data_IF_381579116005
#
_entry.id   IF_381579116005
#
_cell.length_a   1.000
_cell.length_b   1.000
_cell.length_c   1.000
_cell.angle_alpha   90.00
_cell.angle_beta   90.00
_cell.angle_gamma   90.00
#
_symmetry.space_group_name_H-M   'P 1'
#
loop_
_entity.id
_entity.type
_entity.pdbx_description
1 polymer ?
#
# COMPACT_ATOMS: atom_id res chain seq x y z
N UNK A 1 6.94 31.99 -5.09
CA UNK A 1 8.08 31.92 -4.09
C UNK A 1 7.51 31.22 -2.69
N UNK A 2 8.07 30.26 -2.90
CA UNK A 2 7.21 29.47 -1.45
C UNK A 2 8.09 30.10 0.14
N UNK A 3 7.17 30.18 0.67
CA UNK A 3 7.43 30.76 2.31
C UNK A 3 7.96 29.49 3.45
N UNK A 4 8.65 29.38 3.60
CA UNK A 4 9.27 28.50 4.77
C UNK A 4 8.84 29.06 6.36
N UNK A 5 7.98 28.69 7.00
CA UNK A 5 7.49 29.10 8.01
C UNK A 5 7.35 28.28 9.71
N UNK A 6 7.18 26.95 9.54
CA UNK A 6 7.83 25.97 10.86
C UNK A 6 8.79 26.28 10.89
N UNK A 7 9.70 26.34 12.23
CA UNK A 7 10.49 25.70 12.93
C UNK A 7 10.29 25.17 14.61
N UNK A 8 11.09 24.47 15.01
CA UNK A 8 10.98 23.98 16.16
C UNK A 8 10.32 22.94 16.68
N UNK A 9 9.92 23.21 17.42
CA UNK A 9 8.69 22.46 18.15
C UNK A 9 7.67 22.05 16.99
N UNK A 10 7.05 22.95 16.95
CA UNK A 10 5.85 23.27 15.71
C UNK A 10 5.47 22.49 14.34
N UNK A 11 7.41 22.32 13.90
CA UNK A 11 7.30 21.53 13.02
C UNK A 11 7.68 20.22 13.16
N UNK A 12 7.67 19.83 14.27
CA UNK A 12 8.42 18.02 14.50
C UNK A 12 6.84 17.71 14.80
N UNK A 13 6.41 18.65 15.93
CA UNK A 13 4.42 18.42 15.77
C UNK A 13 4.56 17.51 14.41
N UNK A 14 4.03 18.93 13.15
CA UNK A 14 3.83 18.25 12.32
C UNK A 14 4.47 17.16 11.20
N UNK A 15 5.49 16.80 11.54
CA UNK A 15 6.40 15.98 11.01
C UNK A 15 5.50 14.35 11.19
N UNK A 16 5.34 14.46 12.78
CA UNK A 16 4.97 13.44 13.69
C UNK A 16 3.25 13.17 13.34
N UNK A 17 2.82 14.17 13.03
CA UNK A 17 1.11 14.46 12.84
C UNK A 17 0.76 14.03 11.59
N UNK A 18 2.07 14.11 10.28
CA UNK A 18 2.13 13.53 9.53
C UNK A 18 1.50 11.66 9.18
N UNK A 19 2.44 11.36 9.77
CA UNK A 19 2.85 9.91 10.20
C UNK A 19 1.67 9.26 10.83
N UNK A 20 1.44 9.82 11.76
CA UNK A 20 -0.29 9.44 12.69
C UNK A 20 -1.37 9.75 12.21
N UNK A 21 -1.48 10.47 11.45
CA UNK A 21 -2.68 10.56 10.41
C UNK A 21 -2.53 9.21 9.24
N UNK A 22 -1.43 8.80 8.84
CA UNK A 22 -1.61 7.53 7.73
C UNK A 22 -1.80 6.40 9.06
N UNK A 23 -1.55 6.44 10.16
CA UNK A 23 -1.48 4.96 10.73
C UNK A 23 -3.00 5.06 11.24
N UNK A 24 -3.52 6.08 11.41
CA UNK A 24 -5.07 6.58 12.00
C UNK A 24 -6.02 5.81 11.23
N UNK A 25 -5.56 6.81 10.04
CA UNK A 25 -6.88 6.29 8.52
C UNK A 25 -6.44 4.63 8.37
N UNK A 26 -4.92 4.12 8.34
CA UNK A 26 -5.03 2.74 7.94
C UNK A 26 -5.57 1.73 9.16
N UNK A 27 -6.23 2.05 10.66
CA UNK A 27 -6.68 1.36 11.33
C UNK A 27 -7.79 1.20 11.20
N UNK A 28 -8.58 2.24 11.26
CA UNK A 28 -10.01 2.74 10.89
C UNK A 28 -10.24 1.82 9.76
N UNK A 29 -9.65 1.84 8.78
CA UNK A 29 -10.22 0.85 7.74
C UNK A 29 -10.12 -0.35 7.88
N UNK A 30 -9.21 -0.95 8.29
CA UNK A 30 -9.16 -2.26 8.99
C UNK A 30 -9.79 -2.56 10.48
N UNK A 31 -9.81 -1.79 10.86
CA UNK A 31 -11.03 -2.19 11.90
C UNK A 31 -12.78 -1.85 11.55
N UNK A 32 -12.56 -1.54 10.40
CA UNK A 32 -14.08 -1.06 9.88
C UNK A 32 -14.34 -2.36 8.98
N UNK A 33 -13.37 -2.77 8.42
CA UNK A 33 -13.76 -3.97 7.80
C UNK A 33 -13.75 -5.60 7.63
N UNK A 34 -12.65 -5.45 9.09
CA UNK A 34 -12.87 -6.34 10.05
C UNK A 34 -14.07 -6.79 10.99
N UNK A 35 -14.50 -5.90 11.30
CA UNK A 35 -15.85 -5.90 11.99
C UNK A 35 -16.70 -5.98 11.10
N UNK A 36 -16.92 -5.67 9.71
CA UNK A 36 -17.95 -5.94 8.80
C UNK A 36 -18.14 -7.43 8.24
N UNK A 37 -16.89 -8.22 8.77
CA UNK A 37 -16.50 -9.27 8.05
C UNK A 37 -16.13 -9.32 6.34
N UNK A 38 -15.21 -7.97 5.69
CA UNK A 38 -15.09 -7.82 4.74
C UNK A 38 -13.65 -8.41 4.17
N UNK A 39 -13.37 -9.00 3.61
CA UNK A 39 -12.12 -9.61 3.04
C UNK A 39 -11.56 -8.53 2.58
N UNK A 40 -10.29 -7.67 3.10
CA UNK A 40 -9.20 -7.11 2.90
C UNK A 40 -7.81 -7.57 2.84
N UNK A 41 -7.46 -6.97 2.19
CA UNK A 41 -5.52 -6.84 2.31
C UNK A 41 -4.91 -5.34 2.08
N UNK A 42 -4.32 -4.87 3.35
CA UNK A 42 -3.28 -3.53 2.73
C UNK A 42 -2.47 -4.11 1.69
N UNK A 43 -2.07 -2.89 0.95
CA UNK A 43 -1.36 -3.00 -0.08
C UNK A 43 -0.23 -1.92 -0.33
N UNK A 44 0.11 -1.50 -1.12
CA UNK A 44 1.08 -0.48 -1.37
C UNK A 44 2.41 0.10 -0.55
N UNK A 45 2.49 1.27 -0.34
CA UNK A 45 3.58 1.31 0.80
C UNK A 45 3.54 0.91 2.43
N UNK A 46 2.19 0.75 2.78
CA UNK A 46 1.91 0.61 4.22
C UNK A 46 2.30 -1.15 4.09
N UNK A 47 1.89 -1.74 2.94
CA UNK A 47 2.64 -2.62 2.94
C UNK A 47 3.66 -3.46 3.55
N UNK A 48 4.41 -2.88 2.61
CA UNK A 48 6.05 -2.66 2.68
C UNK A 48 6.63 -2.33 3.79
N UNK A 49 5.81 -1.64 4.90
CA UNK A 49 6.50 -1.31 5.91
C UNK A 49 5.84 -2.29 6.95
N UNK A 50 4.93 -2.88 6.69
CA UNK A 50 4.11 -4.06 7.68
C UNK A 50 4.90 -5.26 7.67
N UNK A 51 5.95 -5.90 6.29
CA UNK A 51 7.27 -6.68 5.82
C UNK A 51 8.56 -5.94 6.52
N UNK A 52 9.05 -5.42 5.83
CA UNK A 52 10.19 -4.33 6.63
C UNK A 52 10.54 -4.38 7.79
N UNK A 53 9.47 -3.83 8.48
CA UNK A 53 9.94 -3.62 10.14
C UNK A 53 9.09 -4.61 10.95
N UNK A 54 9.23 -5.81 10.31
CA UNK A 54 9.34 -7.46 11.15
C UNK A 54 10.94 -7.63 10.86
N UNK A 55 12.23 -6.92 10.00
CA UNK A 55 13.08 -7.53 10.05
C UNK A 55 14.04 -6.39 10.48
N UNK A 56 14.14 -5.39 10.17
CA UNK A 56 14.83 -3.87 10.67
C UNK A 56 13.98 -2.55 10.69
N UNK A 57 13.76 -2.36 11.79
CA UNK A 57 12.81 -1.11 12.03
C UNK A 57 13.93 -0.13 11.21
N UNK A 58 14.95 -0.06 11.16
CA UNK A 58 15.54 1.25 10.94
C UNK A 58 15.54 1.52 9.82
N UNK A 59 15.28 0.49 8.33
CA UNK A 59 14.97 0.39 6.89
C UNK A 59 13.43 0.79 6.72
N UNK A 60 12.78 1.23 7.75
CA UNK A 60 10.91 1.11 7.66
C UNK A 60 11.22 2.90 6.60
N UNK A 61 10.74 2.89 5.50
CA UNK A 61 9.93 4.81 5.07
C UNK A 61 8.68 4.83 5.23
N UNK A 62 8.54 5.77 5.67
CA UNK A 62 7.02 5.98 6.07
C UNK A 62 6.42 6.41 4.38
N UNK A 63 5.08 5.89 4.42
CA UNK A 63 4.29 6.39 2.88
C UNK A 63 3.12 7.77 3.42
N UNK A 64 2.54 8.65 2.65
CA UNK A 64 1.31 8.61 2.79
C UNK A 64 0.44 8.11 2.25
N UNK A 65 0.58 7.37 1.68
CA UNK A 65 -0.76 6.46 0.34
C UNK A 65 -1.69 5.72 1.56
N UNK A 66 -2.84 4.99 1.49
CA UNK A 66 -3.36 4.29 2.19
C UNK A 66 -4.17 3.34 0.98
N UNK A 67 -3.48 1.88 0.91
CA UNK A 67 -4.15 1.35 -0.57
C UNK A 67 -4.55 0.31 0.43
N UNK A 68 -5.86 -0.21 -0.38
CA UNK A 68 -6.46 -2.25 0.09
C UNK A 68 -6.94 -2.15 -1.07
N UNK A 69 -6.80 -3.59 -1.25
CA UNK A 69 -7.43 -4.89 -2.10
C UNK A 69 -8.94 -5.57 -1.36
N UNK A 70 -9.53 -5.43 -2.01
CA UNK A 70 -11.01 -6.30 -1.77
C UNK A 70 -11.40 -6.43 -3.02
N UNK A 71 -12.46 -7.63 -2.97
CA UNK A 71 -13.31 -7.96 -3.98
C UNK A 71 -13.93 -7.02 -4.67
N UNK A 72 -14.37 -6.67 -6.09
CA UNK A 72 -15.41 -6.22 -6.33
C UNK A 72 -16.64 -6.18 -5.99
N UNK A 73 -17.18 -7.58 -5.41
CA UNK A 73 -18.26 -7.88 -5.26
C UNK A 73 -18.83 -6.96 -3.95
N UNK A 74 -17.66 -6.85 -3.15
CA UNK A 74 -17.59 -6.32 -1.61
C UNK A 74 -17.52 -5.07 -1.71
N UNK A 75 -17.54 -4.12 -2.20
CA UNK A 75 -17.26 -2.52 -2.82
C UNK A 75 -18.63 -2.05 -2.00
N UNK A 76 -19.89 -2.63 -2.38
CA UNK A 76 -21.21 -1.86 -1.37
C UNK A 76 -20.87 -1.98 -0.21
N UNK A 77 -20.86 -3.27 0.22
CA UNK A 77 -20.95 -3.39 1.90
C UNK A 77 -19.37 -2.55 2.32
N UNK A 78 -18.57 -2.59 1.57
CA UNK A 78 -17.07 -1.86 2.38
C UNK A 78 -17.95 -0.20 2.70
N UNK A 79 -18.76 0.13 1.33
CA UNK A 79 -18.67 1.60 1.57
C UNK A 79 -19.38 1.91 2.65
N UNK A 80 -20.67 0.70 2.63
CA UNK A 80 -21.59 1.06 4.45
C UNK A 80 -20.54 1.26 5.66
N UNK A 81 -19.79 0.01 5.93
CA UNK A 81 -18.54 -0.19 6.86
C UNK A 81 -18.01 0.69 7.00
N UNK A 82 -17.25 1.80 5.75
CA UNK A 82 -16.34 2.65 5.91
C UNK A 82 -17.30 4.09 6.29
N UNK A 83 -18.58 4.31 5.67
CA UNK A 83 -19.06 5.10 6.01
C UNK A 83 -19.47 5.41 7.27
N UNK A 84 -19.81 4.87 7.97
CA UNK A 84 -20.09 4.29 9.41
C UNK A 84 -19.02 4.73 10.06
N UNK A 85 -17.88 4.63 10.19
CA UNK A 85 -16.68 5.60 10.72
C UNK A 85 -15.87 6.45 10.21
N UNK A 86 -17.15 7.41 9.05
CA UNK A 86 -16.92 8.51 8.69
C UNK A 86 -15.96 8.87 7.48
N UNK A 87 -16.12 7.75 6.71
CA UNK A 87 -15.15 7.67 5.14
C UNK A 87 -16.12 8.15 4.49
N UNK A 88 -15.51 8.59 3.24
CA UNK A 88 -16.93 9.37 1.92
C UNK A 88 -16.13 8.36 0.83
N UNK A 89 -17.08 7.47 0.03
CA UNK A 89 -16.87 6.92 -1.03
C UNK A 89 -16.46 7.69 -1.94
N UNK A 90 -15.73 7.57 -2.81
CA UNK A 90 -15.60 8.63 -4.48
C UNK A 90 -14.81 7.78 -5.56
N UNK A 91 -15.55 8.41 -6.51
CA UNK A 91 -15.22 7.71 -8.03
C UNK A 91 -14.41 8.43 -9.11
N UNK A 92 -13.31 8.53 -9.46
CA UNK A 92 -12.73 9.59 -9.68
C UNK A 92 -11.51 9.15 -10.81
N UNK A 93 -11.84 9.61 -12.26
CA UNK A 93 -10.75 9.07 -13.01
C UNK A 93 -10.15 7.77 -13.14
N UNK A 94 -11.62 6.76 -12.97
CA UNK A 94 -11.53 5.52 -12.85
C UNK A 94 -10.71 5.26 -11.61
N UNK A 95 -10.46 5.79 -10.60
CA UNK A 95 -10.28 5.24 -9.47
C UNK A 95 -11.19 5.35 -8.74
N UNK A 96 -11.06 3.85 -7.54
CA UNK A 96 -12.00 3.94 -6.23
C UNK A 96 -11.19 4.58 -4.79
N UNK A 97 -12.38 5.23 -4.26
CA UNK A 97 -11.27 5.76 -2.85
C UNK A 97 -12.50 5.63 -1.74
N UNK A 98 -11.83 5.67 -0.32
CA UNK A 98 -12.42 6.09 0.42
C UNK A 98 -11.85 7.92 0.90
N UNK A 99 -12.57 8.81 1.17
CA UNK A 99 -11.87 10.01 1.37
C UNK A 99 -12.35 9.92 3.39
N UNK A 100 -11.03 10.76 4.29
CA UNK A 100 -11.01 10.50 5.35
C UNK A 100 -12.16 11.89 6.10
N UNK A 101 -13.27 11.84 5.28
CA UNK A 101 -14.04 12.91 5.57
C UNK A 101 -14.61 13.53 4.55
N UNK A 102 -15.54 13.97 4.85
CA UNK A 102 -16.29 15.44 3.51
C UNK A 102 -15.26 16.22 3.09
N UNK A 103 -14.26 16.45 3.82
CA UNK A 103 -13.39 17.72 3.26
C UNK A 103 -12.04 17.54 3.37
N UNK A 104 -11.93 16.03 3.13
CA UNK A 104 -10.79 14.92 2.71
C UNK A 104 -10.21 15.09 1.45
N UNK A 105 -8.74 15.98 1.43
CA UNK A 105 -9.03 15.84 -0.11
C UNK A 105 -8.01 14.44 -0.66
N UNK A 106 -8.27 14.38 -1.56
CA UNK A 106 -7.79 12.91 -2.22
C UNK A 106 -6.46 12.04 -2.24
N UNK A 107 -5.33 13.29 -1.78
CA UNK A 107 -4.34 12.92 -1.59
C UNK A 107 -4.34 11.77 0.15
N UNK A 108 -5.08 12.72 0.88
CA UNK A 108 -5.99 11.91 2.34
C UNK A 108 -6.63 10.72 2.31
N UNK A 109 -7.05 10.13 1.26
CA UNK A 109 -7.44 8.97 0.53
C UNK A 109 -7.40 7.72 1.12
N UNK A 110 -7.71 6.83 1.41
CA UNK A 110 -7.76 5.00 0.95
C UNK A 110 -8.28 4.55 -0.57
N UNK A 111 -7.03 4.51 -0.98
CA UNK A 111 -7.13 3.61 -2.28
C UNK A 111 -7.49 2.54 -2.70
N UNK A 112 -8.83 2.06 -3.48
CA UNK A 112 -9.05 0.76 -3.51
C UNK A 112 -8.98 0.27 -4.59
N UNK A 113 -8.00 -1.10 -4.74
CA UNK A 113 -7.83 -1.99 -6.04
C UNK A 113 -8.57 -3.39 -6.00
N UNK A 114 -9.29 -3.45 -7.15
CA UNK A 114 -10.06 -5.11 -6.72
C UNK A 114 -8.97 -6.30 -6.85
N UNK A 115 -9.44 -6.71 -6.02
CA UNK A 115 -8.95 -8.39 -6.77
C UNK A 115 -9.31 -8.79 -7.56
N UNK A 116 -8.23 -9.30 -8.49
CA UNK A 116 -7.78 -10.16 -9.81
C UNK A 116 -8.64 -9.56 -11.06
N UNK A 117 -8.18 -8.33 -10.87
CA UNK A 117 -8.84 -7.43 -11.89
C UNK A 117 -7.26 -6.07 -12.06
N UNK A 118 -6.41 -6.09 -13.29
CA UNK A 118 -5.85 -5.37 -13.81
C UNK A 118 -6.05 -3.88 -13.78
N UNK A 119 -5.04 -3.01 -12.72
CA UNK A 119 -5.10 -1.63 -12.40
C UNK A 119 -5.19 -0.79 -13.61
N UNK A 120 -4.37 -1.46 -14.11
CA UNK A 120 -3.96 -0.63 -15.77
C UNK A 120 -4.37 -1.94 -17.05
N UNK A 121 -4.83 -1.41 -18.44
CA UNK A 121 -4.92 -2.92 -19.08
C UNK A 121 -3.26 -3.35 -19.55
N UNK A 122 -2.22 -2.70 -20.09
CA UNK A 122 -0.95 -2.66 -19.96
C UNK A 122 0.25 -3.33 -18.46
N UNK A 123 -1.02 -3.53 -18.00
CA UNK A 123 0.27 -4.22 -16.70
C UNK A 123 -0.29 -5.98 -16.79
N UNK A 124 1.64 -6.49 -16.56
CA UNK A 124 1.16 -7.83 -16.91
C UNK A 124 0.72 -8.87 -16.12
N UNK A 125 0.38 -8.66 -14.91
CA UNK A 125 -0.58 -9.04 -14.03
C UNK A 125 -1.52 -8.66 -13.58
N UNK A 126 -2.52 -9.45 -13.36
CA UNK A 126 -3.66 -8.68 -12.56
C UNK A 126 -3.55 -8.08 -10.57
N UNK A 127 -4.00 -7.70 -9.95
CA UNK A 127 -4.11 -7.19 -8.51
C UNK A 127 -4.32 -8.49 -7.76
N UNK A 128 -3.25 -9.30 -7.30
CA UNK A 128 -3.52 -10.57 -6.60
C UNK A 128 -4.90 -10.91 -5.84
N UNK A 129 -5.27 -12.45 -5.31
CA UNK A 129 -6.42 -12.83 -5.40
C UNK A 129 -6.37 -12.40 -3.79
N UNK A 130 -7.59 -11.84 -3.35
CA UNK A 130 -7.76 -11.77 -1.93
C UNK A 130 -7.36 -12.88 -0.90
N UNK A 131 -7.19 -13.91 -1.31
CA UNK A 131 -6.79 -15.10 -0.54
C UNK A 131 -5.59 -15.30 -0.53
N UNK A 132 -4.84 -14.84 -1.30
CA UNK A 132 -3.22 -14.11 -1.00
C UNK A 132 -2.57 -13.47 0.48
N UNK A 133 -3.44 -12.75 1.00
CA UNK A 133 -3.29 -12.27 2.34
C UNK A 133 -2.97 -13.15 3.19
N UNK A 134 -2.20 -12.31 4.19
CA UNK A 134 -1.92 -12.64 5.33
C UNK A 134 -2.09 -12.10 6.17
N UNK A 135 -2.69 -12.80 7.28
CA UNK A 135 -2.82 -12.08 9.00
C UNK A 135 -1.78 -12.21 9.89
N UNK A 136 -1.03 -10.52 10.25
CA UNK A 136 -0.67 -10.03 10.73
C UNK A 136 -0.97 -9.51 12.25
N UNK A 137 -1.52 -10.65 13.40
CA UNK A 137 -2.39 -9.80 14.38
C UNK A 137 -3.77 -9.36 14.03
N UNK A 138 -3.77 -8.27 14.29
CA UNK A 138 -5.06 -7.24 13.99
C UNK A 138 -5.47 -6.89 12.23
N UNK A 139 -4.29 -7.14 11.73
CA UNK A 139 -4.15 -6.32 10.54
C UNK A 139 -4.16 -7.28 9.66
N UNK A 140 -4.85 -7.23 8.21
CA UNK A 140 -4.33 -8.12 6.98
C UNK A 140 -3.74 -7.14 5.91
N UNK A 141 -2.99 -7.82 5.68
CA UNK A 141 -2.13 -7.56 4.46
C UNK A 141 -1.77 -8.73 3.41
N UNK A 142 -1.79 -7.98 2.22
CA UNK A 142 -0.65 -9.11 1.07
C UNK A 142 -0.06 -9.83 1.18
N UNK A 143 0.38 -10.83 0.85
CA UNK A 143 1.68 -12.20 1.16
C UNK A 143 2.97 -11.60 0.56
N UNK A 144 3.93 -11.48 1.22
CA UNK A 144 5.01 -10.81 0.34
C UNK A 144 5.54 -11.30 -0.60
N UNK A 145 5.33 -12.12 -1.78
CA UNK A 145 5.21 -12.69 -2.44
C UNK A 145 4.40 -11.74 -3.44
N UNK A 146 3.42 -11.98 -2.99
CA UNK A 146 2.24 -11.07 -3.99
C UNK A 146 2.31 -9.46 -3.64
N UNK A 147 2.99 -9.14 -2.63
CA UNK A 147 3.28 -7.44 -2.79
C UNK A 147 4.60 -7.15 -3.78
N UNK A 148 5.66 -8.21 -3.73
CA UNK A 148 6.35 -7.45 -4.95
C UNK A 148 6.18 -8.16 -6.16
N UNK A 149 5.63 -9.01 -6.59
CA UNK A 149 4.68 -8.81 -7.71
C UNK A 149 4.04 -7.90 -8.16
N UNK A 150 3.43 -7.16 -7.49
CA UNK A 150 2.44 -6.11 -7.62
C UNK A 150 3.44 -4.61 -7.45
N UNK A 151 4.63 -4.71 -6.97
CA UNK A 151 5.75 -3.55 -7.13
C UNK A 151 6.31 -3.99 -8.44
N UNK A 152 6.82 -5.34 -8.67
CA UNK A 152 7.00 -5.28 -10.00
C UNK A 152 6.34 -4.98 -11.63
N UNK A 153 4.84 -5.07 -10.95
CA UNK A 153 4.01 -5.07 -12.13
C UNK A 153 4.29 -3.28 -12.28
N UNK A 154 3.81 -2.61 -11.29
CA UNK A 154 3.74 -1.23 -11.03
C UNK A 154 5.23 -0.38 -11.85
N UNK A 155 6.16 -0.58 -11.18
CA UNK A 155 7.34 -0.67 -11.61
C UNK A 155 8.19 1.41 -11.51
N UNK A 156 7.15 2.00 -10.73
CA UNK A 156 7.05 3.63 -10.40
C UNK A 156 8.62 3.78 -10.02
N UNK A 157 9.24 4.66 -9.55
CA UNK A 157 10.29 5.14 -9.32
C UNK A 157 10.00 4.16 -7.37
N UNK A 158 8.97 5.14 -6.71
CA UNK A 158 8.76 5.06 -5.54
C UNK A 158 8.39 2.88 -5.31
N UNK A 159 8.25 1.92 -6.15
CA UNK A 159 7.99 1.05 -6.40
C UNK A 159 9.50 0.12 -6.22
N UNK A 160 10.16 0.68 -6.99
CA UNK A 160 11.60 0.34 -7.13
C UNK A 160 12.08 0.51 -5.84
N UNK A 161 12.47 1.79 -5.35
CA UNK A 161 12.75 2.01 -3.59
C UNK A 161 12.47 1.10 -2.89
N UNK A 162 10.68 1.25 -3.16
CA UNK A 162 10.53 -0.36 -2.01
C UNK A 162 10.99 -1.67 -1.91
N UNK A 163 11.21 -1.93 -3.71
CA UNK A 163 11.85 -3.22 -3.87
C UNK A 163 13.29 -3.44 -3.57
N UNK A 164 14.56 -2.40 -3.62
CA UNK A 164 15.25 -2.33 -3.14
C UNK A 164 15.63 -2.17 -1.41
N UNK A 165 14.66 -1.44 -0.99
CA UNK A 165 14.58 -1.58 0.89
C UNK A 165 14.25 -2.76 1.22
N UNK A 166 13.73 -3.60 0.61
CA UNK A 166 13.30 -4.97 0.79
C UNK A 166 14.65 -5.96 0.61
N UNK A 167 15.76 -5.82 -1.02
CA UNK A 167 16.50 -5.97 -1.23
C UNK A 167 17.25 -6.27 -0.08
N UNK A 168 17.72 -4.80 0.48
CA UNK A 168 18.65 -4.45 1.97
C UNK A 168 18.59 -5.06 2.65
N UNK A 169 17.27 -5.14 2.93
CA UNK A 169 16.89 -5.86 4.56
C UNK A 169 17.25 -7.35 4.39
N UNK A 170 17.51 -8.20 2.81
CA UNK A 170 17.98 -9.42 2.55
C UNK A 170 16.52 -10.47 2.47
N UNK A 171 15.03 -9.48 2.67
CA UNK A 171 13.89 -9.94 2.74
C UNK A 171 13.35 -10.54 2.11
N UNK A 172 13.84 -9.83 0.51
CA UNK A 172 13.94 -10.92 -0.68
C UNK A 172 15.21 -10.92 -1.32
N UNK A 173 15.65 -11.64 -2.19
CA UNK A 173 16.93 -11.84 -3.01
C UNK A 173 16.92 -12.86 -4.41
N UNK A 174 18.25 -12.91 -4.73
CA UNK A 174 18.16 -13.95 -6.15
C UNK A 174 17.43 -14.45 -6.52
N UNK A 175 16.78 -15.88 -5.53
CA UNK A 175 16.43 -17.18 -5.77
C UNK A 175 14.90 -16.90 -5.61
N UNK A 176 14.34 -15.36 -6.13
CA UNK A 176 12.97 -15.10 -6.16
C UNK A 176 12.76 -14.76 -7.77
N UNK A 177 13.86 -14.81 -8.40
CA UNK A 177 13.50 -14.44 -9.84
C UNK A 177 12.76 -15.46 -10.70
N UNK A 178 13.20 -17.00 -10.16
CA UNK A 178 11.96 -17.90 -11.08
C UNK A 178 10.53 -17.75 -10.62
N UNK A 179 10.25 -17.04 -9.77
CA UNK A 179 8.75 -16.93 -9.10
C UNK A 179 7.86 -16.14 -10.08
N UNK A 180 8.56 -15.18 -10.86
CA UNK A 180 7.88 -14.30 -11.67
C UNK A 180 7.59 -14.85 -13.08
N UNK A 181 7.38 -14.49 -13.81
CA UNK A 181 6.73 -13.97 -15.28
C UNK A 181 8.26 -13.01 -15.85
N UNK A 182 8.66 -13.60 -17.10
CA UNK A 182 10.04 -13.32 -17.53
C UNK A 182 10.06 -11.29 -17.76
N UNK A 183 8.95 -10.70 -17.84
CA UNK A 183 9.26 -9.04 -17.65
C UNK A 183 9.38 -8.78 -16.43
N UNK A 184 8.39 -9.94 -15.42
CA UNK A 184 8.66 -9.04 -13.68
C UNK A 184 10.54 -9.85 -13.61
N UNK A 185 10.85 -10.64 -14.14
CA UNK A 185 12.22 -11.56 -13.86
C UNK A 185 13.35 -9.98 -14.07
N UNK A 186 13.05 -10.03 -15.37
CA UNK A 186 13.80 -8.72 -15.80
C UNK A 186 13.89 -7.50 -14.87
N UNK A 187 13.01 -7.12 -14.13
CA UNK A 187 12.65 -5.82 -13.65
C UNK A 187 13.67 -6.35 -12.09
N UNK A 188 13.03 -7.07 -11.65
CA UNK A 188 14.06 -7.93 -10.07
C UNK A 188 15.64 -7.86 -10.46
N UNK A 189 15.82 -8.82 -11.64
CA UNK A 189 17.09 -8.75 -11.92
C UNK A 189 17.86 -7.46 -11.85
N UNK A 190 17.28 -6.17 -12.67
CA UNK A 190 18.06 -4.83 -12.78
C UNK A 190 18.39 -3.83 -11.68
N UNK A 191 17.31 -4.72 -10.63
CA UNK A 191 17.82 -3.91 -9.40
C UNK A 191 18.84 -4.55 -8.36
N UNK A 192 18.40 -5.97 -8.87
CA UNK A 192 19.92 -6.30 -8.14
C UNK A 192 21.36 -6.24 -8.69
N UNK A 193 21.11 -5.86 -10.06
CA UNK A 193 22.53 -5.62 -10.77
C UNK A 193 22.57 -3.94 -10.25
N UNK A 194 21.86 -3.12 -9.99
CA UNK A 194 21.98 -1.76 -9.59
C UNK A 194 21.46 -0.94 -8.49
N UNK A 195 21.91 -1.79 -7.15
CA UNK A 195 20.94 -1.63 -5.97
C UNK A 195 21.05 -0.34 -5.71
N UNK A 196 22.03 1.09 -5.77
CA UNK A 196 22.28 2.42 -6.00
C UNK A 196 21.35 2.81 -7.19
N UNK A 197 21.09 2.63 -7.98
CA UNK A 197 20.44 3.25 -9.01
C UNK A 197 20.25 4.34 -9.92
#
# INVERSE_FOLDING_TARGET
MVSIRYTGDELWERIERAVDKVKDRLKRVSAALDEAGIPYAVVGGNAVQIWVAQVDETAVRNTRDVDIVINRSDLEAAKVALEAVGFVYRHVKSVDMFLDGPDAKPRDAVHVVFAGEKVRDDYHAPVPSIDERERIKDLSTISLESLVRMKLTSFRDKDRMHLRDMLDVELIDESWLPRFVPELQQRLQMLIDDPDG
#
